data_IF_669692631308
#
_entry.id   IF_669692631308
#
_cell.length_a   1.000
_cell.length_b   1.000
_cell.length_c   1.000
_cell.angle_alpha   90.00
_cell.angle_beta   90.00
_cell.angle_gamma   90.00
#
_symmetry.space_group_name_H-M   'P 1'
#
loop_
_entity.id
_entity.type
_entity.pdbx_description
1 polymer ?
#
# COMPACT_ATOMS: atom_id res chain seq x y z
N UNK A 1 19.41 -9.63 9.86
CA UNK A 1 20.05 -8.59 9.67
C UNK A 1 18.78 -7.56 8.58
N UNK A 2 18.77 -7.55 7.44
CA UNK A 2 17.92 -6.59 6.89
C UNK A 2 16.38 -5.77 7.59
N UNK A 3 15.92 -6.47 8.75
CA UNK A 3 14.66 -6.10 9.51
C UNK A 3 15.34 -4.86 10.21
N UNK A 4 16.30 -5.37 11.11
CA UNK A 4 16.99 -4.41 12.25
C UNK A 4 17.54 -2.99 11.57
N UNK A 5 18.30 -3.30 10.61
CA UNK A 5 18.63 -2.51 9.53
C UNK A 5 17.68 -1.28 9.28
N UNK A 6 16.38 -1.60 8.61
CA UNK A 6 15.04 -1.21 8.32
C UNK A 6 14.90 0.23 9.58
N UNK A 7 14.52 -0.96 10.21
CA UNK A 7 14.22 -0.40 11.69
C UNK A 7 14.55 0.60 12.34
N UNK A 8 16.04 0.55 11.94
CA UNK A 8 16.90 1.22 12.66
C UNK A 8 17.03 2.52 11.69
N UNK A 9 16.45 2.54 10.75
CA UNK A 9 16.67 3.83 9.78
C UNK A 9 15.30 4.55 10.11
N UNK A 10 14.56 3.88 10.06
CA UNK A 10 12.94 4.64 10.33
C UNK A 10 12.95 5.48 11.56
N UNK A 11 13.60 4.30 13.08
CA UNK A 11 13.69 5.09 14.07
C UNK A 11 14.54 6.39 13.79
N UNK A 12 15.89 6.46 13.16
CA UNK A 12 16.83 7.31 12.65
C UNK A 12 16.12 8.78 12.20
N UNK A 13 14.78 8.20 11.48
CA UNK A 13 14.22 9.11 10.52
C UNK A 13 13.45 10.34 11.25
N UNK A 14 12.70 8.98 11.84
CA UNK A 14 11.66 9.81 13.12
C UNK A 14 12.26 10.57 14.29
N UNK A 15 13.81 10.36 15.02
CA UNK A 15 14.14 11.26 15.83
C UNK A 15 14.92 12.32 14.91
N UNK A 16 15.63 12.53 14.13
CA UNK A 16 15.81 13.40 13.04
C UNK A 16 14.74 14.42 13.11
N UNK A 17 13.77 14.02 12.52
CA UNK A 17 12.69 15.11 12.36
C UNK A 17 12.35 15.75 13.58
N UNK A 18 11.76 14.96 14.62
CA UNK A 18 11.38 15.66 16.05
C UNK A 18 12.90 16.65 16.42
N UNK A 19 14.06 16.41 16.61
CA UNK A 19 15.05 16.91 16.87
C UNK A 19 15.17 18.50 16.37
N UNK A 20 15.56 18.48 14.95
CA UNK A 20 15.41 19.37 13.68
C UNK A 20 14.03 19.77 14.14
N UNK A 21 12.64 20.22 14.70
CA UNK A 21 11.83 20.61 14.74
C UNK A 21 12.47 21.44 16.48
N UNK A 22 12.04 20.32 17.10
CA UNK A 22 12.28 20.67 18.81
C UNK A 22 13.39 21.97 18.83
N UNK A 23 14.60 21.14 18.14
CA UNK A 23 15.84 21.82 18.99
C UNK A 23 16.63 22.65 18.31
N UNK A 24 16.48 22.10 16.59
CA UNK A 24 17.20 23.23 16.08
C UNK A 24 16.14 24.45 14.96
N UNK A 25 14.87 24.23 15.78
CA UNK A 25 13.82 25.20 15.13
C UNK A 25 13.28 25.54 13.32
N UNK A 26 13.59 24.33 12.98
CA UNK A 26 14.08 24.12 11.48
C UNK A 26 12.42 23.91 10.66
N UNK A 27 11.34 24.41 11.16
CA UNK A 27 10.11 24.60 10.88
C UNK A 27 9.83 24.79 9.39
N UNK A 28 10.55 25.65 8.76
CA UNK A 28 10.25 26.17 7.30
C UNK A 28 11.01 25.22 6.23
N UNK A 29 11.92 24.26 7.01
CA UNK A 29 13.01 23.03 6.11
C UNK A 29 11.88 21.83 6.40
N UNK A 30 11.54 21.14 7.16
CA UNK A 30 10.60 20.36 7.41
C UNK A 30 8.91 20.77 6.38
N UNK A 31 8.84 21.47 6.90
CA UNK A 31 6.78 22.17 6.30
C UNK A 31 7.46 22.45 5.17
N UNK A 32 8.32 22.53 4.26
CA UNK A 32 8.33 23.11 2.83
C UNK A 32 9.46 22.62 2.59
N UNK A 33 10.39 22.39 2.16
CA UNK A 33 11.54 22.75 1.65
C UNK A 33 11.41 20.89 1.67
N UNK A 34 11.76 20.17 2.54
CA UNK A 34 11.72 18.97 2.29
C UNK A 34 10.41 18.25 1.63
N UNK A 35 8.77 18.48 1.76
CA UNK A 35 8.09 18.06 1.14
C UNK A 35 8.17 18.44 -0.30
N UNK A 36 8.62 19.33 -0.68
CA UNK A 36 9.08 19.74 -2.19
C UNK A 36 10.17 18.74 -3.05
N UNK A 37 10.74 18.77 -2.32
CA UNK A 37 12.00 17.87 -2.48
C UNK A 37 11.86 16.46 -2.61
N UNK A 38 10.88 16.10 -1.59
CA UNK A 38 9.81 14.76 -1.89
C UNK A 38 9.34 14.39 -3.15
N UNK A 39 8.78 15.50 -3.14
CA UNK A 39 7.91 15.33 -4.52
C UNK A 39 8.63 15.50 -5.92
N UNK A 40 9.58 15.69 -5.82
CA UNK A 40 10.16 15.86 -7.08
C UNK A 40 11.25 15.26 -7.24
N UNK A 41 12.07 14.28 -6.11
CA UNK A 41 12.43 12.63 -5.93
C UNK A 41 11.92 11.64 -6.78
N UNK A 42 10.65 11.52 -5.64
CA UNK A 42 9.44 10.61 -6.50
C UNK A 42 9.12 10.93 -7.39
N UNK A 43 8.72 11.99 -8.36
CA UNK A 43 8.73 12.10 -9.39
C UNK A 43 9.90 11.72 -10.75
N UNK A 44 10.80 12.13 -10.61
CA UNK A 44 12.01 12.01 -11.26
C UNK A 44 12.56 10.58 -11.22
N UNK A 45 12.37 10.31 -10.00
CA UNK A 45 12.73 8.35 -9.55
C UNK A 45 11.70 7.71 -10.58
N UNK A 46 10.26 7.98 -10.17
CA UNK A 46 9.76 7.21 -11.06
C UNK A 46 9.58 7.18 -12.67
N UNK A 47 10.14 8.09 -13.27
CA UNK A 47 10.18 8.53 -14.68
C UNK A 47 11.10 7.74 -14.84
N UNK A 48 12.77 8.01 -14.03
CA UNK A 48 13.75 7.53 -14.42
C UNK A 48 13.55 5.71 -14.32
N UNK A 49 12.67 5.62 -13.64
CA UNK A 49 12.72 3.76 -13.51
C UNK A 49 11.90 3.03 -14.18
N UNK A 50 11.14 4.11 -14.98
CA UNK A 50 10.05 3.76 -16.24
C UNK A 50 10.54 3.55 -17.31
N UNK A 51 11.44 4.65 -17.64
CA UNK A 51 12.49 4.72 -18.97
C UNK A 51 13.39 3.85 -18.74
N UNK A 52 14.59 3.50 -17.64
CA UNK A 52 15.13 2.35 -17.52
C UNK A 52 14.66 0.63 -17.38
N UNK A 53 13.39 0.88 -17.32
CA UNK A 53 12.57 -0.82 -17.61
C UNK A 53 12.41 -0.61 -19.49
N UNK A 54 11.57 0.33 -19.47
CA UNK A 54 11.51 0.46 -21.18
C UNK A 54 12.32 0.44 -22.16
N UNK A 55 13.68 0.82 -21.68
CA UNK A 55 15.11 0.50 -22.28
C UNK A 55 15.42 -1.08 -22.29
N UNK A 56 15.04 -1.76 -21.69
CA UNK A 56 15.76 -2.90 -20.88
C UNK A 56 15.50 -3.83 -22.31
N UNK A 57 16.63 -4.53 -23.03
CA UNK A 57 16.52 -5.42 -24.54
C UNK A 57 15.82 -6.19 -23.34
N UNK A 58 14.50 -6.61 -24.53
CA UNK A 58 14.22 -7.93 -24.66
C UNK A 58 14.35 -9.13 -25.46
N UNK A 59 15.16 -9.88 -25.09
CA UNK A 59 15.88 -11.06 -26.09
C UNK A 59 14.91 -11.96 -26.38
N UNK A 60 13.35 -12.14 -25.91
CA UNK A 60 12.67 -13.31 -26.52
C UNK A 60 11.19 -12.18 -26.29
N UNK A 61 10.76 -12.34 -27.37
CA UNK A 61 9.30 -12.15 -27.95
C UNK A 61 8.55 -13.07 -27.39
N UNK A 62 8.43 -13.79 -26.41
CA UNK A 62 7.44 -14.22 -25.23
C UNK A 62 6.42 -13.89 -25.89
N UNK A 63 5.30 -13.89 -26.60
CA UNK A 63 3.89 -13.29 -26.74
C UNK A 63 3.24 -14.70 -25.17
N UNK A 64 2.92 -13.42 -23.81
CA UNK A 64 1.92 -14.23 -23.05
C UNK A 64 0.88 -15.04 -23.82
N UNK A 65 0.50 -16.24 -23.53
CA UNK A 65 -0.45 -16.92 -23.82
C UNK A 65 -1.92 -16.06 -23.50
N UNK A 66 -2.76 -15.30 -24.20
CA UNK A 66 -3.57 -15.43 -24.11
C UNK A 66 -4.67 -14.71 -25.04
N UNK A 67 -5.66 -15.71 -24.87
CA UNK A 67 -6.42 -16.30 -25.96
C UNK A 67 -6.53 -17.23 -27.27
N UNK A 68 -5.56 -18.54 -26.37
CA UNK A 68 -5.08 -19.38 -27.33
C UNK A 68 -6.58 -20.97 -27.28
N UNK A 69 -7.55 -20.65 -26.05
CA UNK A 69 -8.76 -21.49 -26.10
C UNK A 69 -9.69 -20.92 -27.08
N UNK A 70 -9.56 -19.93 -27.18
CA UNK A 70 -10.40 -19.53 -28.57
C UNK A 70 -10.50 -20.40 -29.71
N UNK A 71 -9.72 -20.81 -30.14
CA UNK A 71 -8.85 -21.57 -31.71
C UNK A 71 -8.86 -23.28 -30.96
N UNK A 72 -9.60 -23.76 -29.78
CA UNK A 72 -9.54 -25.30 -29.68
C UNK A 72 -10.83 -25.35 -29.64
N UNK A 73 -11.64 -25.68 -30.04
CA UNK A 73 -13.23 -25.66 -30.20
C UNK A 73 -13.89 -26.66 -29.05
N UNK A 74 -12.80 -28.05 -28.81
CA UNK A 74 -12.89 -28.73 -27.51
C UNK A 74 -12.75 -28.58 -25.94
N UNK A 75 -11.72 -27.36 -25.91
CA UNK A 75 -11.86 -27.03 -24.58
C UNK A 75 -12.81 -25.53 -24.17
N UNK A 76 -13.20 -25.35 -23.23
CA UNK A 76 -13.98 -24.56 -22.96
C UNK A 76 -12.94 -23.07 -22.54
N UNK A 77 -13.59 -22.42 -23.57
CA UNK A 77 -12.64 -21.09 -22.67
C UNK A 77 -12.73 -20.25 -21.97
N UNK A 78 -11.49 -20.23 -20.87
CA UNK A 78 -11.41 -19.14 -19.91
C UNK A 78 -11.61 -17.80 -20.27
N UNK A 79 -12.70 -17.07 -20.14
CA UNK A 79 -12.77 -15.77 -21.10
C UNK A 79 -11.96 -14.61 -19.55
N UNK A 80 -11.58 -15.06 -18.66
CA UNK A 80 -11.09 -14.19 -17.40
C UNK A 80 -9.67 -14.82 -17.52
N UNK A 81 -9.24 -15.80 -17.36
CA UNK A 81 -7.75 -15.94 -17.04
C UNK A 81 -6.93 -16.15 -18.26
N UNK A 82 -7.88 -16.09 -19.90
CA UNK A 82 -7.03 -16.69 -21.00
C UNK A 82 -8.49 -15.42 -22.11
N UNK A 83 -8.59 -13.95 -21.58
CA UNK A 83 -9.05 -13.22 -22.09
C UNK A 83 -8.40 -12.97 -23.77
N UNK A 84 -10.08 -13.36 -24.92
CA UNK A 84 -9.19 -13.48 -26.30
C UNK A 84 -10.05 -11.68 -26.62
N UNK A 85 -10.20 -10.78 -25.80
CA UNK A 85 -10.94 -9.80 -26.17
C UNK A 85 -10.29 -8.48 -25.26
N UNK A 86 -10.27 -7.27 -25.33
CA UNK A 86 -10.17 -5.92 -24.61
C UNK A 86 -10.64 -5.86 -23.53
N UNK A 87 -12.14 -6.12 -23.53
CA UNK A 87 -13.07 -6.36 -21.98
C UNK A 87 -12.50 -7.16 -21.37
N UNK A 88 -12.57 -8.98 -22.25
CA UNK A 88 -11.77 -9.85 -20.79
C UNK A 88 -10.73 -9.59 -20.26
N UNK A 89 -9.31 -8.17 -20.81
CA UNK A 89 -8.46 -8.41 -20.46
C UNK A 89 -8.67 -7.09 -19.08
N UNK A 90 -9.47 -6.22 -19.32
CA UNK A 90 -10.05 -5.15 -18.27
C UNK A 90 -10.47 -5.91 -17.15
N UNK A 91 -11.51 -6.71 -17.46
CA UNK A 91 -12.13 -7.61 -15.85
C UNK A 91 -11.05 -8.05 -15.77
N UNK A 92 -9.84 -9.11 -16.19
CA UNK A 92 -8.92 -9.52 -15.98
C UNK A 92 -8.20 -8.62 -14.41
N UNK A 93 -7.50 -7.76 -15.71
CA UNK A 93 -7.05 -6.68 -14.59
C UNK A 93 -7.33 -6.26 -13.65
N UNK A 94 -8.83 -6.10 -13.67
CA UNK A 94 -9.68 -5.36 -12.37
C UNK A 94 -9.60 -6.45 -11.35
N UNK A 95 -9.96 -7.70 -11.77
CA UNK A 95 -9.90 -8.61 -10.33
C UNK A 95 -8.69 -8.88 -10.10
N UNK A 96 -7.46 -8.51 -10.99
CA UNK A 96 -5.80 -9.11 -10.24
C UNK A 96 -5.83 -7.68 -9.40
N UNK A 97 -5.95 -6.39 -9.50
CA UNK A 97 -5.64 -5.50 -9.15
C UNK A 97 -6.48 -5.29 -7.63
N UNK A 98 -7.51 -5.15 -7.78
CA UNK A 98 -8.48 -5.24 -6.76
C UNK A 98 -8.84 -6.50 -5.85
N UNK A 99 -8.85 -7.24 -6.47
CA UNK A 99 -8.95 -8.39 -5.82
C UNK A 99 -8.43 -9.67 -5.34
N UNK A 100 -6.74 -9.32 -5.89
CA UNK A 100 -5.50 -10.29 -6.14
C UNK A 100 -5.90 -11.57 -6.10
N UNK A 101 -6.97 -12.29 -7.40
CA UNK A 101 -7.65 -13.34 -7.65
C UNK A 101 -6.86 -14.15 -7.43
N UNK A 102 -5.98 -13.97 -8.48
CA UNK A 102 -4.54 -15.50 -8.82
C UNK A 102 -3.65 -15.45 -7.62
N UNK A 103 -3.83 -14.72 -6.25
CA UNK A 103 -2.94 -14.98 -5.33
C UNK A 103 -4.19 -16.15 -4.49
N UNK A 104 -5.77 -15.78 -4.46
CA UNK A 104 -6.50 -16.11 -3.91
C UNK A 104 -6.60 -18.00 -4.13
N UNK A 105 -6.56 -17.88 -5.70
CA UNK A 105 -6.45 -19.11 -6.31
C UNK A 105 -5.27 -19.99 -6.61
N UNK A 106 -4.01 -19.77 -6.07
CA UNK A 106 -2.82 -20.33 -5.72
C UNK A 106 -3.22 -21.60 -5.01
N UNK A 107 -3.18 -22.89 -5.70
CA UNK A 107 -3.89 -23.83 -5.50
C UNK A 107 -2.12 -24.63 -5.58
N UNK A 108 -1.08 -24.65 -4.48
CA UNK A 108 0.17 -25.07 -4.31
C UNK A 108 -0.16 -26.78 -3.84
N UNK A 109 -0.23 -27.59 -5.17
CA UNK A 109 -0.60 -29.04 -4.28
C UNK A 109 0.81 -29.01 -3.97
N UNK A 110 0.65 -29.51 -2.14
CA UNK A 110 1.64 -29.87 -1.35
C UNK A 110 1.18 -31.66 -1.13
N UNK A 111 2.04 -32.07 -1.46
CA UNK A 111 2.17 -33.49 -0.92
C UNK A 111 2.74 -33.51 0.60
N UNK A 112 1.88 -33.10 2.04
CA UNK A 112 2.51 -33.27 2.93
C UNK A 112 2.47 -34.66 3.37
N UNK A 113 2.69 -35.56 4.23
CA UNK A 113 2.88 -37.35 4.76
C UNK A 113 1.78 -37.56 4.41
N UNK A 114 1.02 -38.72 3.73
CA UNK A 114 0.22 -39.24 3.68
C UNK A 114 -0.71 -38.78 2.25
N UNK A 115 -1.95 -39.10 2.68
CA UNK A 115 -3.30 -38.62 1.03
C UNK A 115 -3.75 -37.27 1.83
N UNK A 116 -3.36 -36.56 2.25
CA UNK A 116 -3.91 -34.93 2.82
C UNK A 116 -3.21 -33.96 2.40
N UNK A 117 -3.63 -33.35 1.13
CA UNK A 117 -3.17 -32.01 0.45
C UNK A 117 -3.55 -30.63 1.30
N UNK A 118 -2.20 -30.27 2.03
CA UNK A 118 -2.38 -28.72 2.58
C UNK A 118 -2.51 -27.85 1.87
N UNK A 119 -3.52 -27.18 2.26
CA UNK A 119 -3.75 -25.81 1.41
C UNK A 119 -3.77 -24.28 2.37
N UNK A 120 -2.68 -24.76 2.97
CA UNK A 120 -2.47 -23.44 3.96
C UNK A 120 -2.53 -21.87 4.52
N UNK A 121 -1.00 -21.63 3.28
CA UNK A 121 -0.41 -20.50 3.32
C UNK A 121 -1.32 -19.16 2.97
N UNK A 122 -1.83 -19.94 1.41
CA UNK A 122 -2.04 -18.60 0.44
C UNK A 122 -3.48 -17.90 0.32
N UNK A 123 -4.50 -18.13 1.56
CA UNK A 123 -5.45 -17.70 1.47
C UNK A 123 -5.65 -16.60 3.15
N UNK A 124 -4.52 -16.80 3.95
CA UNK A 124 -4.28 -15.99 4.89
C UNK A 124 -3.45 -14.94 4.48
N UNK A 125 -2.27 -15.11 2.85
CA UNK A 125 -2.05 -14.10 2.58
C UNK A 125 -2.73 -13.16 2.34
N UNK A 126 -3.62 -14.03 1.31
CA UNK A 126 -4.84 -13.21 0.21
C UNK A 126 -5.58 -11.92 0.93
N UNK A 127 -6.20 -12.71 2.14
CA UNK A 127 -7.12 -11.87 3.25
C UNK A 127 -6.10 -11.00 3.70
N UNK A 128 -4.74 -10.80 4.24
CA UNK A 128 -3.98 -9.59 4.96
C UNK A 128 -3.47 -8.75 3.70
N UNK A 129 -3.09 -9.33 2.49
CA UNK A 129 -2.82 -8.15 1.83
C UNK A 129 -3.86 -7.29 1.57
N UNK A 130 -5.06 -8.08 0.88
CA UNK A 130 -6.51 -7.04 0.63
C UNK A 130 -6.85 -6.31 1.48
N UNK A 131 -6.80 -6.77 2.93
CA UNK A 131 -7.17 -5.54 4.14
C UNK A 131 -6.10 -4.78 4.09
N UNK A 132 -4.65 -5.00 3.77
CA UNK A 132 -3.80 -4.08 3.53
C UNK A 132 -4.24 -3.01 2.26
N UNK A 133 -4.18 -3.65 1.10
CA UNK A 133 -4.32 -2.68 -0.14
C UNK A 133 -5.40 -1.68 0.25
N UNK A 134 -6.86 -2.00 0.71
CA UNK A 134 -8.27 -1.61 0.64
C UNK A 134 -7.79 -0.37 1.89
N UNK A 135 -7.36 -1.28 2.94
CA UNK A 135 -7.33 0.12 4.31
C UNK A 135 -6.81 1.44 3.26
N UNK A 136 -5.38 0.90 3.03
CA UNK A 136 -4.47 1.87 2.70
C UNK A 136 -5.11 2.99 1.23
N UNK A 137 -6.13 2.62 1.08
CA UNK A 137 -6.63 3.17 -0.43
C UNK A 137 -7.96 4.11 0.64
N UNK A 138 -8.53 3.47 0.89
CA UNK A 138 -9.65 4.25 1.90
C UNK A 138 -8.67 5.47 2.59
N UNK A 139 -7.67 5.20 3.56
CA UNK A 139 -6.86 5.92 4.52
C UNK A 139 -6.58 7.03 3.37
N UNK A 140 -5.72 6.76 1.91
CA UNK A 140 -5.43 7.57 0.80
C UNK A 140 -5.97 8.46 0.54
N UNK A 141 -7.66 7.82 0.31
CA UNK A 141 -8.68 8.54 -0.26
C UNK A 141 -8.93 9.81 0.50
N UNK A 142 -9.27 9.12 1.83
CA UNK A 142 -9.66 10.23 2.62
C UNK A 142 -8.71 11.35 3.23
N UNK A 143 -7.33 11.13 2.91
CA UNK A 143 -6.46 11.95 2.87
C UNK A 143 -6.39 13.14 2.03
N UNK A 144 -6.73 12.77 1.02
CA UNK A 144 -7.30 14.01 -0.35
C UNK A 144 -8.24 15.37 0.25
N UNK A 145 -9.04 14.80 1.32
CA UNK A 145 -9.32 16.42 1.77
C UNK A 145 -8.88 17.44 2.48
N UNK A 146 -7.29 17.10 2.72
CA UNK A 146 -6.25 17.89 3.07
C UNK A 146 -6.22 18.75 1.76
N UNK A 147 -5.90 18.59 1.09
CA UNK A 147 -5.50 19.23 -0.28
C UNK A 147 -6.72 20.14 -1.12
N UNK A 148 -7.86 20.15 -0.60
CA UNK A 148 -8.74 20.52 -1.51
C UNK A 148 -10.11 21.08 -0.80
N UNK A 149 -10.30 22.32 -1.21
CA UNK A 149 -11.64 22.97 -0.20
C UNK A 149 -12.61 23.89 -1.19
N UNK A 150 -13.84 23.31 -1.73
CA UNK A 150 -14.27 22.33 -0.37
C UNK A 150 -13.99 21.00 -1.03
N UNK A 151 -14.35 19.76 -0.27
CA UNK A 151 -13.57 18.30 0.01
C UNK A 151 -14.90 17.87 -1.29
N UNK A 152 -14.62 17.07 -2.29
CA UNK A 152 -15.26 16.56 -2.82
C UNK A 152 -16.96 15.80 -1.89
N UNK A 153 -17.80 15.44 -2.69
CA UNK A 153 -18.82 15.01 -2.11
C UNK A 153 -19.05 13.43 -1.49
N UNK A 154 -18.27 12.86 -2.61
CA UNK A 154 -17.55 11.14 -2.55
C UNK A 154 -16.41 10.78 -1.43
N UNK A 155 -16.20 12.07 -0.67
CA UNK A 155 -14.84 11.37 0.68
C UNK A 155 -15.80 11.81 1.58
N UNK A 156 -16.83 12.63 1.66
CA UNK A 156 -17.92 12.34 2.79
C UNK A 156 -18.60 11.12 2.97
N UNK A 157 -18.68 10.40 1.38
CA UNK A 157 -19.48 8.76 1.49
C UNK A 157 -18.89 7.94 2.12
N UNK A 158 -17.20 7.88 1.67
CA UNK A 158 -16.23 7.14 2.11
C UNK A 158 -16.06 7.10 3.57
N UNK A 159 -15.87 8.82 4.27
CA UNK A 159 -16.13 8.96 5.74
C UNK A 159 -17.10 7.97 6.91
N UNK A 160 -18.14 8.29 6.02
CA UNK A 160 -19.49 7.86 6.68
C UNK A 160 -19.36 6.22 6.75
N UNK A 161 -18.96 5.96 5.80
CA UNK A 161 -18.77 3.97 5.51
C UNK A 161 -17.46 3.53 6.78
N UNK A 162 -16.86 4.61 6.78
CA UNK A 162 -15.51 4.02 7.25
C UNK A 162 -15.66 4.13 8.83
N UNK A 163 -16.25 5.29 9.52
CA UNK A 163 -16.61 5.80 10.45
C UNK A 163 -18.25 4.81 11.10
N UNK A 164 -18.82 3.68 10.16
CA UNK A 164 -20.08 3.46 10.56
C UNK A 164 -20.17 3.08 11.76
N UNK A 165 -19.21 2.44 12.75
CA UNK A 165 -19.43 1.58 13.85
C UNK A 165 -19.38 2.82 14.55
N UNK A 166 -19.16 3.88 14.59
CA UNK A 166 -19.24 4.86 15.84
C UNK A 166 -18.81 4.43 17.25
N UNK A 167 -17.65 4.14 17.38
CA UNK A 167 -17.08 3.98 18.19
C UNK A 167 -16.35 4.70 18.72
N UNK A 168 -16.29 5.13 19.85
CA UNK A 168 -15.93 5.89 20.89
C UNK A 168 -15.88 7.42 20.46
N UNK A 169 -15.64 8.23 20.63
CA UNK A 169 -16.07 9.92 20.70
C UNK A 169 -14.18 10.52 20.39
N UNK A 170 -13.52 11.21 19.07
CA UNK A 170 -14.23 11.31 17.98
C UNK A 170 -14.24 9.47 17.71
N UNK A 171 -15.26 8.93 16.29
CA UNK A 171 -15.68 7.86 15.93
C UNK A 171 -14.33 7.26 15.28
N UNK A 172 -14.07 6.21 15.79
CA UNK A 172 -13.47 5.00 15.02
C UNK A 172 -13.35 4.85 13.93
N UNK A 173 -12.21 5.01 13.02
CA UNK A 173 -11.77 5.02 11.58
C UNK A 173 -11.57 3.49 11.25
N UNK A 174 -12.08 2.25 11.23
CA UNK A 174 -11.73 1.16 11.14
C UNK A 174 -10.59 0.81 9.74
N UNK A 175 -10.39 1.40 9.21
CA UNK A 175 -9.84 1.71 7.94
C UNK A 175 -7.91 1.91 8.54
N UNK A 176 -7.87 2.24 9.45
CA UNK A 176 -6.90 2.96 9.86
C UNK A 176 -6.25 2.10 10.86
N UNK A 177 -7.55 1.23 11.80
CA UNK A 177 -7.20 -0.05 12.68
C UNK A 177 -6.56 -0.97 11.85
N UNK A 178 -7.52 -1.68 10.97
CA UNK A 178 -7.15 -2.64 9.79
C UNK A 178 -6.01 -2.31 9.20
N UNK A 179 -5.51 -1.06 8.59
CA UNK A 179 -3.92 -0.98 7.95
C UNK A 179 -3.16 -1.18 9.08
N UNK A 180 -2.77 -0.54 10.23
CA UNK A 180 -2.17 -1.11 11.59
C UNK A 180 -1.78 -2.50 11.53
N UNK A 181 -3.19 -3.63 11.27
CA UNK A 181 -3.14 -4.45 12.12
C UNK A 181 -2.22 -5.75 10.60
N UNK A 182 -2.98 -5.36 9.87
CA UNK A 182 -2.83 -5.92 8.28
C UNK A 182 -1.24 -5.83 8.03
N UNK A 183 -0.64 -4.46 8.01
CA UNK A 183 0.59 -4.36 7.80
C UNK A 183 1.75 -5.04 9.26
N UNK A 184 1.36 -5.29 10.34
CA UNK A 184 1.67 -5.44 11.66
C UNK A 184 1.83 -7.34 10.87
N UNK A 185 0.75 -7.58 10.69
CA UNK A 185 0.61 -9.14 9.79
C UNK A 185 1.57 -9.70 9.10
N UNK A 186 1.29 -8.61 7.96
CA UNK A 186 2.21 -8.95 6.78
C UNK A 186 3.88 -8.76 7.13
N UNK A 187 4.13 -8.09 8.06
CA UNK A 187 5.60 -8.02 8.52
C UNK A 187 5.74 -9.94 9.32
N UNK A 188 5.23 -9.58 10.55
CA UNK A 188 5.07 -11.19 10.99
C UNK A 188 5.04 -11.95 10.53
N UNK A 189 4.58 -12.32 9.28
CA UNK A 189 4.75 -13.21 7.89
C UNK A 189 6.24 -13.12 7.90
N UNK A 190 6.62 -12.28 7.02
CA UNK A 190 8.03 -12.12 7.03
C UNK A 190 9.08 -12.30 7.69
N UNK A 191 8.85 -11.76 9.17
CA UNK A 191 9.67 -12.56 10.07
C UNK A 191 9.60 -13.97 10.32
N UNK A 192 8.65 -14.25 11.08
CA UNK A 192 8.25 -16.02 11.25
C UNK A 192 8.19 -16.76 9.85
N UNK A 193 8.09 -16.62 8.69
CA UNK A 193 8.27 -17.32 7.79
C UNK A 193 10.01 -17.55 7.44
N UNK A 194 10.68 -18.80 7.67
CA UNK A 194 11.85 -18.84 7.35
C UNK A 194 12.14 -18.19 5.69
N UNK A 195 11.50 -19.10 4.61
CA UNK A 195 11.60 -18.90 3.26
C UNK A 195 11.72 -17.54 3.04
N UNK A 196 10.57 -17.00 3.90
CA UNK A 196 10.20 -15.43 3.08
C UNK A 196 11.69 -14.68 4.09
N UNK A 197 11.60 -15.07 5.58
CA UNK A 197 12.78 -14.33 5.86
C UNK A 197 14.11 -14.05 4.83
N UNK A 198 14.74 -15.51 4.74
CA UNK A 198 15.65 -15.99 4.01
C UNK A 198 15.71 -14.92 2.31
N UNK A 199 15.04 -14.65 1.50
CA UNK A 199 14.42 -14.04 0.44
C UNK A 199 14.51 -12.41 0.62
N UNK A 200 13.90 -11.91 2.12
CA UNK A 200 13.75 -11.17 1.90
C UNK A 200 14.75 -9.89 2.17
N UNK A 201 14.54 -8.48 1.45
CA UNK A 201 15.90 -7.73 1.32
C UNK A 201 15.58 -6.53 2.48
N UNK A 202 16.25 -5.75 2.69
CA UNK A 202 15.91 -4.49 3.82
C UNK A 202 15.24 -3.53 3.03
N UNK A 203 15.08 -3.68 2.08
CA UNK A 203 14.38 -2.79 0.86
C UNK A 203 12.54 -3.61 0.95
N UNK A 204 12.53 -4.47 1.32
CA UNK A 204 11.21 -5.05 1.71
C UNK A 204 10.83 -4.94 3.34
N UNK A 205 11.40 -4.24 4.29
CA UNK A 205 10.87 -4.51 5.56
C UNK A 205 11.09 -2.76 6.03
N UNK A 206 11.73 -1.93 5.01
CA UNK A 206 11.84 -0.09 5.18
C UNK A 206 9.69 0.20 5.26
N UNK A 207 9.34 -0.07 4.09
CA UNK A 207 7.85 0.44 3.41
C UNK A 207 6.88 -0.13 4.96
N UNK A 208 7.39 -1.79 4.87
CA UNK A 208 6.45 -2.36 5.89
C UNK A 208 6.50 -1.15 7.75
N UNK A 209 7.91 -1.29 7.87
CA UNK A 209 8.26 -0.48 9.26
C UNK A 209 7.35 1.30 9.08
N UNK A 210 8.07 1.84 7.82
CA UNK A 210 7.04 3.15 7.95
C UNK A 210 5.83 3.34 7.44
N UNK A 211 5.01 2.35 7.02
CA UNK A 211 3.99 2.70 7.06
C UNK A 211 2.72 2.39 8.48
N UNK A 212 3.71 1.62 9.44
CA UNK A 212 3.20 0.86 10.33
C UNK A 212 3.33 2.30 11.61
N UNK A 213 4.65 3.04 11.09
CA UNK A 213 4.57 4.39 12.06
C UNK A 213 3.79 5.26 11.93
N UNK A 214 3.64 5.69 10.12
CA UNK A 214 2.42 6.23 9.94
C UNK A 214 1.44 6.03 10.54
N UNK A 215 1.20 4.94 10.49
CA UNK A 215 -0.60 4.45 11.38
C UNK A 215 -0.45 4.68 12.31
N UNK A 216 0.70 3.78 13.39
CA UNK A 216 0.37 4.33 14.81
C UNK A 216 0.58 5.86 15.30
N UNK A 217 1.43 6.36 13.94
CA UNK A 217 1.44 7.95 14.61
C UNK A 217 0.16 8.50 14.31
N UNK A 218 -0.73 8.35 13.17
CA UNK A 218 -2.22 8.65 12.30
C UNK A 218 -3.26 8.13 13.58
N UNK A 219 -2.93 7.30 14.34
CA UNK A 219 -4.04 6.70 14.97
C UNK A 219 -4.00 7.24 16.18
N UNK A 220 -2.67 7.61 16.95
CA UNK A 220 -1.92 8.71 18.08
C UNK A 220 -2.40 10.01 18.02
N UNK A 221 -2.23 10.41 16.98
CA UNK A 221 -2.86 11.75 16.58
C UNK A 221 -4.61 12.19 16.49
N UNK A 222 -5.28 10.89 16.22
CA UNK A 222 -6.47 11.87 16.06
C UNK A 222 -7.18 11.20 17.54
N UNK A 223 -6.68 10.21 18.36
CA UNK A 223 -7.64 9.87 19.58
C UNK A 223 -6.65 9.93 20.90
N UNK A 224 -5.44 10.66 20.84
CA UNK A 224 -4.81 10.72 22.11
C UNK A 224 -4.23 12.11 22.26
N UNK A 225 -3.27 12.41 20.84
CA UNK A 225 -2.13 13.43 21.49
C UNK A 225 -3.46 15.06 20.78
N UNK A 226 -4.15 14.67 19.66
CA UNK A 226 -5.30 15.73 19.18
C UNK A 226 -3.94 16.38 18.45
N UNK A 227 -4.23 16.98 17.04
CA UNK A 227 -3.32 17.80 16.41
C UNK A 227 -4.57 19.40 16.18
N UNK A 228 -3.97 19.83 15.30
CA UNK A 228 -4.22 21.51 14.96
C UNK A 228 -4.87 20.99 13.56
N UNK A 229 -5.65 20.09 13.04
CA UNK A 229 -6.25 19.72 11.45
C UNK A 229 -6.77 20.68 10.79
N UNK A 230 -6.94 22.41 11.40
CA UNK A 230 -6.83 23.39 10.45
C UNK A 230 -5.56 24.16 9.96
N UNK A 231 -4.57 24.09 10.87
CA UNK A 231 -3.32 24.64 10.60
C UNK A 231 -2.70 23.56 9.56
N UNK A 232 -2.62 22.49 9.60
CA UNK A 232 -2.10 21.69 9.10
C UNK A 232 -2.52 21.57 7.15
N UNK A 233 -4.48 21.53 7.50
CA UNK A 233 -4.67 21.88 6.27
C UNK A 233 -4.21 23.07 5.17
N UNK A 234 -3.94 23.62 6.38
CA UNK A 234 -4.03 25.64 5.23
C UNK A 234 -2.39 25.43 5.03
N UNK A 235 -1.59 24.80 5.64
CA UNK A 235 -0.04 24.51 5.01
C UNK A 235 -0.25 23.45 3.94
N UNK A 236 -0.95 22.54 4.63
CA UNK A 236 -1.57 21.47 3.19
C UNK A 236 -1.87 22.12 1.30
N UNK A 237 -2.88 22.87 1.51
CA UNK A 237 -3.15 24.02 0.56
C UNK A 237 -1.93 24.90 -0.22
N UNK A 238 -1.67 25.50 1.13
CA UNK A 238 -0.98 26.60 0.63
C UNK A 238 0.31 25.88 -0.48
N UNK A 239 1.26 24.79 0.10
CA UNK A 239 1.80 24.38 -0.33
C UNK A 239 1.51 23.16 -1.67
N UNK A 240 0.34 23.07 -1.76
CA UNK A 240 -0.31 22.74 -2.72
C UNK A 240 -0.64 23.99 -4.48
N UNK A 241 -0.80 25.16 -3.64
CA UNK A 241 -0.83 26.32 -4.28
C UNK A 241 -0.15 26.52 -4.92
N UNK A 242 1.16 25.95 -4.53
CA UNK A 242 2.49 27.06 -4.27
C UNK A 242 2.45 28.33 -3.61
N UNK A 243 2.03 28.36 -2.59
CA UNK A 243 1.83 29.87 -2.22
C UNK A 243 1.99 29.58 -0.12
N UNK A 244 3.09 28.71 -0.62
CA UNK A 244 3.75 28.24 0.97
C UNK A 244 4.81 29.01 1.78
#
# INVERSE_FOLDING_TARGET
MGSLFSLFVVIVLILMAVAGIKVANMQFFFGVVLPYAAVIIFILGVIGKALKWGRSPVPFKIPTTCGQQKSLPWIRQNKLDNPSSALGVIGRMLLEVLLFRSLFGNTTVELKEGPKLAHGSTKWLWLGGLAFHWSFLVVLLRHTRLFMDPPPAFLQKIEVMDGFLQIGLPGLFISGVVLLAAATYLFLRRVFIPQVRYISLPADYFPLFLIIAIAVSGILMRYFIKVDVVSIKGLTLGLFSLNA
#
